data_IF_313937964606
#
_entry.id   IF_313937964606
#
_cell.length_a   1.000
_cell.length_b   1.000
_cell.length_c   1.000
_cell.angle_alpha   90.00
_cell.angle_beta   90.00
_cell.angle_gamma   90.00
#
_symmetry.space_group_name_H-M   'P 1'
#
loop_
_entity.id
_entity.type
_entity.pdbx_description
1 polymer ?
#
# COMPACT_ATOMS: atom_id res chain seq x y z
N UNK A 1 -28.61 -38.32 -14.32
CA UNK A 1 -27.14 -36.93 -14.52
C UNK A 1 -26.15 -37.74 -14.10
N UNK A 2 -25.35 -38.54 -15.20
CA UNK A 2 -24.20 -39.35 -15.43
C UNK A 2 -23.00 -38.92 -14.38
N UNK A 3 -22.50 -39.66 -13.26
CA UNK A 3 -21.34 -39.00 -12.62
C UNK A 3 -20.22 -38.13 -13.27
N UNK A 4 -19.66 -38.69 -14.68
CA UNK A 4 -19.32 -37.81 -15.51
C UNK A 4 -19.48 -36.79 -16.21
N UNK A 5 -20.76 -36.42 -16.42
CA UNK A 5 -21.15 -35.50 -16.74
C UNK A 5 -21.56 -34.23 -15.24
N UNK A 6 -22.06 -34.49 -14.04
CA UNK A 6 -21.98 -34.11 -13.22
C UNK A 6 -20.14 -33.39 -12.88
N UNK A 7 -19.51 -34.44 -12.64
CA UNK A 7 -17.83 -33.82 -12.87
C UNK A 7 -17.89 -32.45 -13.63
N UNK A 8 -17.75 -32.46 -15.24
CA UNK A 8 -17.80 -32.01 -16.45
C UNK A 8 -18.41 -30.38 -15.84
N UNK A 9 -19.97 -30.15 -15.15
CA UNK A 9 -20.58 -29.10 -14.96
C UNK A 9 -19.62 -28.24 -13.71
N UNK A 10 -19.13 -29.18 -13.03
CA UNK A 10 -18.59 -28.87 -11.40
C UNK A 10 -17.40 -27.99 -11.89
N UNK A 11 -16.11 -28.71 -12.23
CA UNK A 11 -15.37 -28.38 -13.27
C UNK A 11 -15.48 -27.23 -13.86
N UNK A 12 -16.33 -27.17 -14.95
CA UNK A 12 -16.61 -25.76 -15.71
C UNK A 12 -17.45 -24.88 -14.77
N UNK A 13 -18.05 -25.06 -14.16
CA UNK A 13 -18.40 -24.06 -13.09
C UNK A 13 -17.67 -23.41 -12.38
N UNK A 14 -16.62 -23.99 -11.89
CA UNK A 14 -15.46 -23.66 -11.42
C UNK A 14 -14.34 -22.87 -11.68
N UNK A 15 -14.01 -22.68 -13.18
CA UNK A 15 -13.29 -22.63 -14.00
C UNK A 15 -14.37 -21.24 -14.54
N UNK A 16 -14.97 -21.36 -14.93
CA UNK A 16 -16.33 -19.87 -15.05
C UNK A 16 -16.12 -18.53 -13.80
N UNK A 17 -16.01 -19.12 -12.54
CA UNK A 17 -15.95 -18.67 -11.40
C UNK A 17 -14.59 -18.12 -11.43
N UNK A 18 -13.57 -19.05 -11.46
CA UNK A 18 -12.47 -18.69 -11.70
C UNK A 18 -11.63 -17.48 -12.97
N UNK A 19 -12.29 -17.41 -13.64
CA UNK A 19 -12.08 -16.47 -14.70
C UNK A 19 -12.52 -15.30 -14.54
N UNK A 20 -14.19 -15.26 -13.88
CA UNK A 20 -14.99 -14.04 -13.30
C UNK A 20 -14.15 -13.30 -12.32
N UNK A 21 -13.50 -14.08 -11.36
CA UNK A 21 -12.37 -13.42 -10.44
C UNK A 21 -11.25 -13.17 -10.83
N UNK A 22 -10.40 -13.47 -11.72
CA UNK A 22 -9.61 -12.31 -12.88
C UNK A 22 -9.93 -11.54 -13.28
N UNK A 23 -10.76 -11.40 -14.25
CA UNK A 23 -11.42 -10.61 -14.94
C UNK A 23 -11.76 -9.19 -13.62
N UNK A 24 -12.55 -9.63 -12.51
CA UNK A 24 -12.54 -8.65 -11.49
C UNK A 24 -11.40 -8.01 -10.79
N UNK A 25 -10.50 -9.07 -10.69
CA UNK A 25 -9.44 -8.64 -10.54
C UNK A 25 -8.52 -7.67 -11.06
N UNK A 26 -8.44 -7.86 -12.54
CA UNK A 26 -7.79 -7.05 -13.10
C UNK A 26 -8.22 -6.12 -13.50
N UNK A 27 -9.60 -5.53 -13.56
CA UNK A 27 -9.86 -4.39 -13.51
C UNK A 27 -10.15 -3.38 -12.25
N UNK A 28 -9.90 -4.09 -11.09
CA UNK A 28 -10.07 -3.18 -9.81
C UNK A 28 -8.71 -2.85 -9.50
N UNK A 29 -7.87 -3.58 -9.78
CA UNK A 29 -5.93 -3.27 -9.80
C UNK A 29 -5.58 -2.09 -10.44
N UNK A 30 -6.56 -2.74 -11.77
CA UNK A 30 -5.86 -1.23 -12.86
C UNK A 30 -6.64 -0.11 -12.61
N UNK A 31 -7.73 -0.37 -12.24
CA UNK A 31 -8.65 1.28 -12.16
C UNK A 31 -8.14 1.78 -10.43
N UNK A 32 -8.22 0.64 -9.73
CA UNK A 32 -8.03 1.69 -7.88
C UNK A 32 -5.94 2.43 -8.28
N UNK A 33 -5.07 1.94 -9.17
CA UNK A 33 -3.91 1.92 -9.18
C UNK A 33 -3.40 2.97 -9.98
N UNK A 34 -4.35 3.44 -10.93
CA UNK A 34 -3.98 4.15 -12.18
C UNK A 34 -3.31 4.96 -11.78
N UNK A 35 -4.05 6.55 -10.76
CA UNK A 35 -3.59 7.59 -10.03
C UNK A 35 -2.44 7.27 -9.39
N UNK A 36 -2.35 6.17 -8.84
CA UNK A 36 -0.74 6.21 -7.99
C UNK A 36 0.59 6.20 -9.18
N UNK A 37 0.14 5.37 -10.31
CA UNK A 37 1.21 5.14 -11.30
C UNK A 37 1.44 6.07 -11.91
N UNK A 38 0.34 7.01 -12.14
CA UNK A 38 1.01 8.75 -12.93
C UNK A 38 1.20 9.40 -11.75
N UNK A 39 1.22 9.25 -10.81
CA UNK A 39 1.79 10.05 -9.96
C UNK A 39 3.02 9.58 -9.60
N UNK A 40 3.24 8.28 -9.89
CA UNK A 40 4.87 7.41 -9.88
C UNK A 40 5.09 6.82 -11.17
N UNK A 41 5.51 7.85 -12.13
CA UNK A 41 5.57 6.96 -13.21
C UNK A 41 6.87 5.63 -13.15
N UNK A 42 6.86 4.76 -14.47
CA UNK A 42 7.68 3.83 -14.29
C UNK A 42 8.96 4.80 -14.71
N UNK A 43 10.10 4.28 -14.58
CA UNK A 43 11.78 4.58 -14.72
C UNK A 43 12.25 2.97 -14.25
N UNK A 44 13.01 2.64 -15.42
CA UNK A 44 13.78 1.32 -15.23
C UNK A 44 13.15 0.12 -14.90
N UNK A 45 11.95 -0.28 -15.16
CA UNK A 45 10.91 -1.31 -14.32
C UNK A 45 10.71 -1.53 -12.98
N UNK A 46 10.73 -0.26 -12.46
CA UNK A 46 10.23 0.16 -11.16
C UNK A 46 9.40 1.96 -10.96
N UNK A 47 8.56 1.95 -10.46
CA UNK A 47 7.86 3.17 -10.22
C UNK A 47 8.27 3.47 -8.94
N UNK A 48 9.20 4.26 -8.74
CA UNK A 48 9.82 5.24 -8.05
C UNK A 48 10.49 6.27 -8.23
N UNK A 49 10.47 7.44 -7.87
CA UNK A 49 10.39 8.90 -8.18
C UNK A 49 11.05 9.58 -6.71
N UNK A 50 12.38 10.03 -7.43
CA UNK A 50 12.70 11.31 -6.16
C UNK A 50 12.32 12.61 -6.27
N UNK A 51 12.06 13.43 -5.58
CA UNK A 51 11.44 14.70 -5.27
C UNK A 51 12.83 15.44 -4.73
N UNK A 52 13.24 16.12 -5.60
CA UNK A 52 14.14 16.92 -4.98
C UNK A 52 14.24 18.62 -3.94
N UNK A 53 12.97 18.64 -4.79
CA UNK A 53 11.93 20.28 -3.76
C UNK A 53 11.70 19.69 -2.21
N UNK A 54 11.51 18.53 -2.10
CA UNK A 54 10.96 17.80 -1.04
C UNK A 54 11.99 16.96 -0.17
N UNK A 55 12.80 16.54 -1.11
CA UNK A 55 13.83 16.05 -0.53
C UNK A 55 13.73 14.08 0.09
N UNK A 56 12.33 13.91 -1.09
CA UNK A 56 11.63 12.69 -0.70
C UNK A 56 11.74 11.59 -1.96
N UNK A 57 12.08 10.32 -1.54
CA UNK A 57 11.43 9.43 -2.27
C UNK A 57 10.30 8.66 -2.09
N UNK A 58 8.97 8.78 -3.57
CA UNK A 58 7.87 8.10 -3.72
C UNK A 58 8.12 6.71 -4.63
N UNK A 59 7.11 5.62 -3.85
CA UNK A 59 7.10 4.66 -4.91
C UNK A 59 5.61 4.00 -4.91
N UNK A 60 5.74 3.31 -5.86
CA UNK A 60 4.13 2.58 -5.87
C UNK A 60 4.92 0.71 -6.35
N UNK A 61 4.00 -0.01 -5.52
CA UNK A 61 4.13 -1.38 -6.00
C UNK A 61 2.59 -1.40 -5.85
N UNK A 62 2.01 -2.07 -7.51
CA UNK A 62 0.80 -3.21 -7.69
C UNK A 62 1.41 -4.17 -6.78
N UNK A 63 0.29 -4.74 -5.98
CA UNK A 63 -0.48 -6.03 -5.90
C UNK A 63 0.03 -6.85 -6.81
N UNK A 64 0.39 -8.36 -5.93
CA UNK A 64 0.78 -9.39 -6.89
C UNK A 64 -0.54 -9.97 -7.01
N UNK A 65 0.01 -10.83 -8.08
CA UNK A 65 -1.71 -11.94 -8.75
C UNK A 65 -2.36 -12.50 -7.96
N UNK A 66 -3.86 -12.12 -7.99
CA UNK A 66 -4.85 -12.24 -6.89
C UNK A 66 -4.59 -11.70 -5.76
N UNK A 67 -3.68 -10.57 -5.53
CA UNK A 67 -3.77 -9.62 -4.55
C UNK A 67 -4.78 -8.28 -4.76
N UNK A 68 -5.13 -7.73 -3.82
CA UNK A 68 -6.02 -6.09 -4.39
C UNK A 68 -4.57 -4.66 -3.22
N UNK A 69 -4.15 -5.37 -2.98
CA UNK A 69 -3.29 -4.67 -2.22
C UNK A 69 -1.59 -4.70 -2.10
N UNK A 70 -1.08 -3.82 -2.79
CA UNK A 70 0.32 -3.22 -3.16
C UNK A 70 0.19 -2.15 -1.84
N UNK A 71 1.49 -1.36 -2.37
CA UNK A 71 2.37 -0.61 -1.54
C UNK A 71 2.16 1.22 -1.98
N UNK A 72 1.91 1.98 -1.35
CA UNK A 72 2.41 3.31 -1.50
C UNK A 72 3.81 3.72 -0.68
N UNK A 73 4.71 4.09 -1.25
CA UNK A 73 5.89 4.40 0.06
C UNK A 73 6.21 5.87 -0.29
N UNK A 74 6.59 6.42 1.16
CA UNK A 74 7.40 7.54 1.06
C UNK A 74 8.34 7.40 1.99
N UNK A 75 9.76 7.96 1.74
CA UNK A 75 11.32 7.98 2.44
C UNK A 75 11.80 9.42 2.40
N UNK A 76 11.97 9.67 3.31
CA UNK A 76 13.37 10.66 3.73
C UNK A 76 14.42 10.18 3.38
N UNK A 77 15.50 11.13 3.15
CA UNK A 77 17.14 10.72 3.28
C UNK A 77 17.54 10.53 5.05
N UNK A 78 16.70 10.97 6.12
CA UNK A 78 17.10 10.28 7.69
C UNK A 78 16.55 8.95 7.63
N UNK A 79 15.91 8.23 7.08
CA UNK A 79 15.98 6.89 6.93
C UNK A 79 13.94 7.08 7.86
N UNK A 80 13.25 7.70 7.74
CA UNK A 80 12.09 7.61 7.97
C UNK A 80 11.00 7.18 6.87
N UNK A 81 10.31 6.71 6.96
CA UNK A 81 9.67 6.13 5.32
C UNK A 81 8.37 5.40 6.05
N UNK A 82 7.00 6.20 5.14
CA UNK A 82 5.65 5.96 5.78
C UNK A 82 5.26 4.87 4.28
N UNK A 83 4.90 3.67 5.19
CA UNK A 83 4.12 2.79 3.76
C UNK A 83 2.49 3.13 3.93
N UNK A 84 1.64 3.22 2.78
CA UNK A 84 0.60 2.94 2.73
C UNK A 84 0.04 1.86 1.98
N UNK A 85 -1.18 0.83 2.82
CA UNK A 85 -1.80 0.06 2.29
C UNK A 85 -3.09 0.60 1.66
N UNK A 86 -3.43 0.68 0.64
CA UNK A 86 -4.47 1.01 -0.30
C UNK A 86 -5.70 0.10 -0.11
N UNK A 87 -6.55 0.44 0.56
CA UNK A 87 -7.63 -0.40 0.42
C UNK A 87 -8.53 -0.70 -1.10
N UNK A 88 -9.38 -1.91 -1.31
CA UNK A 88 -10.08 -1.09 -2.80
C UNK A 88 -11.31 0.06 -2.35
N UNK A 89 -11.50 0.26 -1.04
CA UNK A 89 -12.59 1.12 -0.47
C UNK A 89 -11.42 2.22 -0.25
N UNK A 90 -12.08 3.25 -0.67
CA UNK A 90 -11.52 4.62 -0.08
C UNK A 90 -11.32 5.19 1.43
N UNK A 91 -11.78 4.46 2.19
CA UNK A 91 -12.20 4.51 3.53
C UNK A 91 -11.22 4.04 4.30
N UNK A 92 -10.65 2.73 4.17
CA UNK A 92 -9.85 2.27 4.56
C UNK A 92 -8.42 1.24 4.43
N UNK A 93 -7.73 2.41 5.11
CA UNK A 93 -6.11 2.39 4.27
C UNK A 93 -5.52 1.93 5.87
N UNK A 94 -4.52 1.01 5.69
CA UNK A 94 -3.83 0.61 6.67
C UNK A 94 -2.17 1.11 6.33
N UNK A 95 -1.41 2.16 7.68
CA UNK A 95 -0.24 2.56 7.62
C UNK A 95 0.77 2.10 8.53
N UNK A 96 1.91 1.75 8.11
CA UNK A 96 3.36 1.37 8.99
C UNK A 96 4.19 2.98 8.85
N UNK A 97 5.14 2.83 9.64
CA UNK A 97 6.59 3.54 9.40
C UNK A 97 7.65 3.16 9.90
N UNK A 98 8.61 3.03 9.01
CA UNK A 98 9.97 2.29 9.43
C UNK A 98 10.97 3.50 9.44
N UNK A 99 11.44 3.63 10.96
CA UNK A 99 12.49 4.52 12.06
C UNK A 99 13.43 3.66 11.68
N UNK A 100 14.58 4.34 11.10
CA UNK A 100 15.96 4.14 11.08
C UNK A 100 16.73 5.35 12.01
N UNK A 101 17.39 4.57 13.30
CA UNK A 101 18.36 5.52 14.52
C UNK A 101 19.53 4.87 14.77
N UNK A 102 19.87 5.52 15.70
CA UNK A 102 20.96 5.12 16.83
C UNK A 102 20.36 3.77 17.71
N UNK A 103 19.36 3.15 17.44
CA UNK A 103 18.93 2.08 18.43
C UNK A 103 18.68 0.99 17.50
N UNK A 104 18.38 1.05 16.34
CA UNK A 104 18.14 0.38 15.02
C UNK A 104 17.09 0.75 13.81
N UNK A 105 16.29 -0.24 13.28
CA UNK A 105 15.21 0.35 12.62
C UNK A 105 13.80 -0.47 13.10
N UNK A 106 13.22 0.19 13.59
CA UNK A 106 11.91 -0.22 13.76
C UNK A 106 10.63 0.36 12.96
N UNK A 107 9.73 -0.83 12.57
CA UNK A 107 8.71 -1.23 11.89
C UNK A 107 7.65 -0.82 13.01
N UNK A 108 6.53 -0.14 12.59
CA UNK A 108 5.26 0.17 13.30
C UNK A 108 4.05 0.31 12.91
N UNK A 109 3.30 -0.03 13.24
CA UNK A 109 1.75 -0.06 12.44
C UNK A 109 1.14 1.22 12.82
N UNK A 110 0.39 2.11 12.12
CA UNK A 110 0.01 3.43 12.63
C UNK A 110 -1.50 3.33 12.25
N UNK A 111 -2.17 4.32 12.94
CA UNK A 111 -3.85 4.30 12.64
C UNK A 111 -3.95 5.86 11.66
N UNK A 112 -4.72 5.97 11.33
CA UNK A 112 -5.36 7.57 10.95
C UNK A 112 -5.23 9.00 11.39
N UNK A 113 -4.69 8.93 12.95
CA UNK A 113 -4.47 9.96 13.74
C UNK A 113 -3.15 9.67 13.94
N UNK A 114 -2.16 8.72 12.96
CA UNK A 114 -1.10 8.64 13.12
C UNK A 114 -0.54 8.19 14.54
N UNK A 115 -1.35 7.28 15.45
CA UNK A 115 -0.93 6.47 16.51
C UNK A 115 -0.34 5.14 16.72
N UNK A 116 0.75 5.02 16.77
CA UNK A 116 1.03 3.47 17.02
C UNK A 116 -0.38 2.70 17.44
N UNK A 117 -0.05 1.19 15.99
CA UNK A 117 -1.27 0.12 16.75
C UNK A 117 -0.31 -0.44 17.33
N UNK A 118 -0.34 -1.11 18.71
CA UNK A 118 0.74 -1.65 19.38
C UNK A 118 0.54 -2.48 20.95
N UNK A 119 1.02 -3.27 21.44
CA UNK A 119 1.15 -3.62 22.91
C UNK A 119 1.85 -3.32 23.44
N UNK A 120 3.01 -2.98 22.40
CA UNK A 120 4.43 -2.35 22.52
C UNK A 120 4.46 -0.77 23.61
N UNK A 121 4.49 -0.25 24.98
CA UNK A 121 4.90 1.08 24.98
C UNK A 121 5.84 1.95 24.57
N UNK A 122 6.66 1.17 24.04
CA UNK A 122 8.16 1.80 23.52
C UNK A 122 8.13 1.96 21.80
N UNK A 123 7.13 1.35 21.25
CA UNK A 123 6.43 1.71 19.52
C UNK A 123 5.59 3.07 20.19
N UNK A 124 5.13 3.54 20.96
CA UNK A 124 3.79 4.68 21.18
C UNK A 124 5.00 5.48 21.34
N UNK A 125 6.09 5.62 22.59
CA UNK A 125 7.68 6.38 22.60
C UNK A 125 7.69 6.93 21.56
N UNK A 126 8.32 5.55 20.54
CA UNK A 126 8.85 5.94 19.27
C UNK A 126 7.82 7.11 17.97
N UNK A 127 6.84 6.58 17.82
CA UNK A 127 6.07 7.70 17.23
C UNK A 127 5.91 8.40 17.62
N UNK A 128 5.21 9.10 19.24
CA UNK A 128 5.10 10.67 19.63
C UNK A 128 6.78 11.21 19.58
N UNK A 129 7.81 10.77 19.83
CA UNK A 129 8.98 10.98 18.91
C UNK A 129 9.13 11.43 17.70
N UNK A 130 8.63 10.87 16.90
CA UNK A 130 8.86 11.50 15.50
C UNK A 130 7.80 11.44 14.72
N UNK A 131 6.52 11.86 15.41
CA UNK A 131 4.97 12.50 15.54
C UNK A 131 5.24 13.35 14.18
N UNK A 132 5.78 14.56 14.09
CA UNK A 132 6.09 15.83 13.37
C UNK A 132 6.27 15.50 12.06
N UNK A 133 7.27 14.54 11.83
CA UNK A 133 8.39 14.04 11.11
C UNK A 133 7.23 12.64 9.83
N UNK A 134 6.65 12.03 10.44
CA UNK A 134 5.49 11.33 10.14
C UNK A 134 4.63 12.17 9.59
N UNK A 135 3.92 13.25 10.08
CA UNK A 135 2.65 13.94 10.07
C UNK A 135 3.49 14.72 8.73
N UNK A 136 4.48 14.83 7.96
CA UNK A 136 5.06 15.90 7.26
C UNK A 136 4.76 14.92 6.07
N UNK A 137 5.48 13.65 6.15
CA UNK A 137 5.34 12.33 5.18
C UNK A 137 4.21 11.91 4.77
N UNK A 138 3.39 11.80 5.47
CA UNK A 138 1.51 12.07 5.68
C UNK A 138 1.25 12.93 4.54
N UNK A 139 1.05 14.52 5.20
CA UNK A 139 0.56 15.67 4.11
C UNK A 139 1.00 15.07 2.49
N UNK A 140 2.46 14.88 2.44
CA UNK A 140 3.11 14.92 0.93
C UNK A 140 2.76 13.87 0.51
N UNK A 141 2.57 12.47 1.22
CA UNK A 141 1.98 11.30 0.57
C UNK A 141 0.41 11.68 0.08
N UNK A 142 -0.29 11.87 0.81
CA UNK A 142 -1.64 12.81 0.40
C UNK A 142 -2.17 13.47 -0.48
N UNK A 143 -1.09 14.43 -1.12
CA UNK A 143 -1.02 15.53 -1.82
C UNK A 143 -0.71 14.82 -2.95
N UNK A 144 0.55 13.98 -3.29
CA UNK A 144 0.98 12.75 -4.30
C UNK A 144 0.18 11.84 -4.96
N UNK A 145 -0.45 11.35 -4.28
CA UNK A 145 -1.38 10.29 -4.23
C UNK A 145 -2.77 10.66 -3.70
N UNK A 146 -3.49 11.45 -3.77
CA UNK A 146 -4.76 11.38 -3.83
C UNK A 146 -5.41 11.08 -2.64
N UNK A 147 -5.13 10.91 -1.49
CA UNK A 147 -6.16 9.70 -0.52
C UNK A 147 -6.71 9.68 0.40
N UNK A 148 -7.01 11.26 0.51
CA UNK A 148 -8.25 11.72 0.99
C UNK A 148 -9.49 13.04 0.72
N UNK A 149 -9.37 12.65 -0.70
CA UNK A 149 -10.67 12.97 -1.74
C UNK A 149 -11.67 12.48 -2.28
#
# INVERSE_FOLDING_TARGET
MSKKKRFILLFALFAGLFCMYNVFWFISVQYKYKDYLEAVPEELGVHVQFDEKDNVTYNVKKPDYLRFTGNLGISDKEGLSLIIWPSLLKSDFAYGVRIQNDTGTHEIYINEKLEAITDYPEDRLIIEKYHNDIEKLFEKAEKKFKILK
#
